data_IF_632452870169
#
_entry.id   IF_632452870169
#
_cell.length_a   1.000
_cell.length_b   1.000
_cell.length_c   1.000
_cell.angle_alpha   90.00
_cell.angle_beta   90.00
_cell.angle_gamma   90.00
#
_symmetry.space_group_name_H-M   'P 1'
#
loop_
_entity.id
_entity.type
_entity.pdbx_description
1 polymer ?
#
# COMPACT_ATOMS: atom_id res chain seq x y z
N UNK A 1 -0.98 -0.72 15.58
CA UNK A 1 -0.02 -0.71 16.97
C UNK A 1 -0.49 -0.19 18.24
N UNK A 2 -1.29 0.76 17.79
CA UNK A 2 -0.85 1.53 19.11
C UNK A 2 -2.30 1.75 19.64
N UNK A 3 -3.22 0.95 20.49
CA UNK A 3 -5.00 1.86 20.76
C UNK A 3 -4.95 3.28 21.26
N UNK A 4 -3.54 3.66 22.04
CA UNK A 4 -4.10 4.62 22.51
C UNK A 4 -3.94 6.09 21.64
N UNK A 5 -3.40 5.73 20.35
CA UNK A 5 -2.90 6.81 19.20
C UNK A 5 -3.95 6.79 18.11
N UNK A 6 -5.25 5.21 18.30
CA UNK A 6 -6.07 5.27 17.22
C UNK A 6 -7.18 6.02 18.15
N UNK A 7 -7.36 5.85 19.75
CA UNK A 7 -8.26 6.08 20.58
C UNK A 7 -7.86 8.11 20.18
N UNK A 8 -7.21 8.54 19.87
CA UNK A 8 -7.00 10.19 19.85
C UNK A 8 -6.96 10.67 18.46
N UNK A 9 -6.53 9.85 17.31
CA UNK A 9 -7.51 9.86 16.12
C UNK A 9 -9.10 10.02 16.50
N UNK A 10 -9.28 9.32 16.21
CA UNK A 10 -10.93 8.59 16.37
C UNK A 10 -11.44 9.98 17.10
N UNK A 11 -11.14 10.44 18.66
CA UNK A 11 -11.93 11.15 19.24
C UNK A 11 -12.13 12.50 18.58
N UNK A 12 -10.62 12.97 17.46
CA UNK A 12 -10.76 14.17 16.36
C UNK A 12 -11.42 14.36 15.56
N UNK A 13 -12.19 13.15 14.71
CA UNK A 13 -12.65 12.89 13.74
C UNK A 13 -14.16 12.92 14.06
N UNK A 14 -14.63 11.78 15.24
CA UNK A 14 -15.95 11.93 15.45
C UNK A 14 -16.67 13.50 16.58
N UNK A 15 -15.92 14.35 16.40
CA UNK A 15 -16.19 15.12 17.20
C UNK A 15 -16.38 16.46 16.20
N UNK A 16 -16.49 15.62 14.72
CA UNK A 16 -17.12 16.54 13.36
C UNK A 16 -18.71 16.21 12.85
N UNK A 17 -19.43 17.18 13.12
CA UNK A 17 -20.73 16.64 12.29
C UNK A 17 -20.55 15.92 10.92
N UNK A 18 -21.39 14.74 11.64
CA UNK A 18 -21.64 13.81 10.13
C UNK A 18 -20.03 13.03 9.64
N UNK A 19 -19.49 12.84 10.65
CA UNK A 19 -17.95 11.89 10.54
C UNK A 19 -18.09 11.12 11.50
N UNK A 20 -17.76 9.74 11.20
CA UNK A 20 -17.52 8.69 12.14
C UNK A 20 -16.23 8.00 11.39
N UNK A 21 -15.05 7.71 12.60
CA UNK A 21 -14.12 7.21 12.66
C UNK A 21 -13.75 5.74 13.52
N UNK A 22 -13.63 4.78 12.51
CA UNK A 22 -14.12 3.19 13.48
C UNK A 22 -12.72 2.82 13.48
N UNK A 23 -12.06 2.59 14.40
CA UNK A 23 -10.61 1.90 14.29
C UNK A 23 -10.78 0.33 14.01
N UNK A 24 -9.77 -0.22 13.29
CA UNK A 24 -9.66 -1.21 12.89
C UNK A 24 -8.41 -1.84 13.46
N UNK A 25 -8.11 -2.56 13.73
CA UNK A 25 -6.58 -2.84 14.72
C UNK A 25 -5.83 -4.00 14.40
N UNK A 26 -4.84 -3.94 14.15
CA UNK A 26 -3.66 -4.93 13.21
C UNK A 26 -2.60 -5.04 13.55
N UNK A 27 -1.26 -5.81 13.31
CA UNK A 27 0.08 -5.24 12.97
C UNK A 27 0.53 -5.64 11.67
N UNK A 28 0.46 -4.94 10.42
CA UNK A 28 0.72 -5.12 9.12
C UNK A 28 1.98 -6.08 8.91
N UNK A 29 2.83 -6.03 10.21
CA UNK A 29 4.71 -7.11 9.79
C UNK A 29 4.27 -8.89 10.11
N UNK A 30 2.76 -8.92 10.28
CA UNK A 30 2.19 -10.39 10.98
C UNK A 30 1.02 -10.41 9.72
N UNK A 31 0.86 -11.61 9.10
CA UNK A 31 -0.27 -11.52 8.08
C UNK A 31 -1.40 -12.30 8.62
N UNK A 32 -1.35 -12.75 9.65
CA UNK A 32 -2.51 -13.11 10.52
C UNK A 32 -3.47 -12.01 10.80
N UNK A 33 -2.36 -11.04 11.78
CA UNK A 33 -3.33 -9.74 12.14
C UNK A 33 -3.99 -9.01 10.35
N UNK A 34 -3.37 -9.04 9.39
CA UNK A 34 -3.88 -8.56 8.74
C UNK A 34 -5.12 -8.72 7.94
N UNK A 35 -4.76 -10.66 8.02
CA UNK A 35 -6.46 -11.23 7.59
C UNK A 35 -7.52 -11.11 9.09
N UNK A 36 -6.82 -10.72 9.96
CA UNK A 36 -7.92 -9.86 11.24
C UNK A 36 -8.79 -8.59 10.99
N UNK A 37 -8.02 -7.83 10.08
CA UNK A 37 -8.40 -6.58 9.63
C UNK A 37 -9.36 -6.98 8.87
N UNK A 38 -9.28 -7.75 7.83
CA UNK A 38 -10.63 -7.81 7.06
C UNK A 38 -11.77 -8.47 7.61
N UNK A 39 -11.55 -9.23 8.48
CA UNK A 39 -12.85 -9.88 9.29
C UNK A 39 -13.51 -8.99 9.90
N UNK A 40 -12.53 -7.98 10.90
CA UNK A 40 -12.93 -7.07 11.51
C UNK A 40 -13.86 -5.76 10.53
N UNK A 41 -13.32 -5.67 9.28
CA UNK A 41 -14.05 -4.57 8.21
C UNK A 41 -15.40 -5.60 7.88
N UNK A 42 -14.87 -6.67 7.83
CA UNK A 42 -16.02 -7.62 7.41
C UNK A 42 -17.55 -7.75 8.49
N UNK A 43 -16.69 -7.83 9.69
CA UNK A 43 -18.28 -7.73 10.44
C UNK A 43 -19.12 -6.80 10.82
N UNK A 44 -18.75 -5.36 10.45
CA UNK A 44 -19.25 -4.14 10.20
C UNK A 44 -20.37 -4.09 8.88
N UNK A 45 -20.43 -4.90 8.38
CA UNK A 45 -21.33 -5.01 7.53
C UNK A 45 -21.72 -3.44 6.41
N UNK A 46 -20.41 -3.35 6.28
CA UNK A 46 -20.35 -2.44 5.48
C UNK A 46 -19.26 -2.54 4.14
N UNK A 47 -19.54 -1.92 2.89
CA UNK A 47 -19.06 -1.52 2.11
C UNK A 47 -17.84 -0.88 1.76
N UNK A 48 -16.23 -0.72 1.24
CA UNK A 48 -15.46 -0.21 1.26
C UNK A 48 -15.75 0.78 -0.31
N UNK A 49 -16.09 1.73 -0.18
CA UNK A 49 -15.89 2.56 -1.25
C UNK A 49 -14.44 3.11 -1.49
N UNK A 50 -13.30 2.99 -0.78
CA UNK A 50 -12.07 3.89 -1.17
C UNK A 50 -11.09 2.99 0.24
N UNK A 51 -10.33 2.00 -0.56
CA UNK A 51 -9.34 1.62 -0.17
C UNK A 51 -7.65 2.56 -0.05
N UNK A 52 -7.36 2.96 0.80
CA UNK A 52 -6.11 3.81 0.75
C UNK A 52 -4.88 2.82 1.42
N UNK A 53 -4.20 2.01 0.68
CA UNK A 53 -2.99 1.47 1.17
C UNK A 53 -1.99 2.55 1.36
N UNK A 54 -1.63 3.00 2.82
CA UNK A 54 -1.25 4.48 2.87
C UNK A 54 0.36 3.69 3.74
N UNK A 55 -0.16 2.88 4.62
CA UNK A 55 1.29 2.69 5.63
C UNK A 55 2.13 2.26 4.87
N UNK A 56 3.45 2.24 5.73
CA UNK A 56 5.17 2.21 5.35
C UNK A 56 5.87 2.16 6.55
N UNK A 57 7.02 1.17 6.29
CA UNK A 57 7.95 1.52 7.22
C UNK A 57 9.34 1.57 6.02
N UNK A 58 10.23 1.83 7.13
CA UNK A 58 11.95 2.00 6.75
C UNK A 58 12.62 1.55 7.85
N UNK A 59 13.11 0.54 6.93
CA UNK A 59 14.74 -0.14 8.32
C UNK A 59 16.33 0.35 7.70
N UNK A 60 16.67 0.38 8.63
CA UNK A 60 18.53 0.96 8.11
C UNK A 60 19.25 -0.63 8.68
N UNK A 61 18.47 -1.31 9.05
CA UNK A 61 18.81 -3.05 9.63
C UNK A 61 17.96 -3.87 9.49
N UNK A 62 18.21 -4.94 8.50
CA UNK A 62 16.89 -5.98 8.22
C UNK A 62 16.28 -6.59 9.53
N UNK A 63 15.34 -7.00 9.34
CA UNK A 63 14.29 -7.09 10.76
C UNK A 63 13.56 -8.12 9.51
N UNK A 64 13.94 -9.47 10.24
CA UNK A 64 12.71 -10.57 9.89
C UNK A 64 11.36 -10.82 10.79
N UNK A 65 10.25 -10.72 10.77
CA UNK A 65 8.98 -10.93 10.93
C UNK A 65 9.06 -11.92 11.11
N UNK A 66 8.09 -12.04 12.21
CA UNK A 66 7.18 -13.27 12.83
C UNK A 66 6.67 -14.61 11.86
N UNK A 67 6.20 -14.08 10.53
CA UNK A 67 6.37 -14.85 9.14
C UNK A 67 7.20 -15.18 8.41
N UNK A 68 8.40 -15.02 8.64
CA UNK A 68 10.28 -15.13 8.26
C UNK A 68 10.00 -13.91 6.54
N UNK A 69 9.00 -13.13 6.48
CA UNK A 69 9.76 -12.24 5.71
C UNK A 69 10.12 -10.98 6.63
N UNK A 70 11.12 -9.98 5.28
CA UNK A 70 11.50 -9.16 5.96
C UNK A 70 10.79 -7.87 5.77
N UNK A 71 11.02 -7.00 7.26
CA UNK A 71 9.94 -6.34 7.96
C UNK A 71 9.42 -5.01 6.73
N UNK A 72 10.05 -4.74 5.57
CA UNK A 72 9.83 -3.20 5.02
C UNK A 72 8.91 -4.43 3.63
N UNK A 73 9.49 -4.88 3.48
CA UNK A 73 8.73 -6.13 2.30
C UNK A 73 7.28 -6.30 2.50
N UNK A 74 7.50 -6.71 4.10
CA UNK A 74 6.27 -7.68 4.93
C UNK A 74 5.06 -6.34 4.93
N UNK A 75 5.49 -4.92 5.59
CA UNK A 75 4.63 -4.06 5.57
C UNK A 75 3.74 -3.84 4.08
N UNK A 76 5.14 -3.17 3.45
CA UNK A 76 4.96 -2.28 2.79
C UNK A 76 4.48 -2.87 1.53
N UNK A 77 4.91 -4.20 1.12
CA UNK A 77 4.07 -5.02 -0.24
C UNK A 77 3.26 -6.08 0.25
N UNK A 78 3.70 -6.66 1.18
CA UNK A 78 2.66 -8.46 1.60
C UNK A 78 1.51 -7.85 2.19
N UNK A 79 1.80 -7.27 2.95
CA UNK A 79 0.46 -7.19 3.86
C UNK A 79 -0.46 -5.80 2.82
N UNK A 80 -0.23 -5.09 1.82
CA UNK A 80 -0.73 -4.53 0.95
C UNK A 80 -1.44 -5.52 -0.39
N UNK A 81 -0.51 -6.68 -0.57
CA UNK A 81 -1.12 -7.63 -1.57
C UNK A 81 -2.28 -8.65 -0.98
N UNK A 82 -2.21 -8.98 0.26
CA UNK A 82 -2.53 -9.58 1.03
C UNK A 82 -4.30 -8.90 1.43
N UNK A 83 -4.25 -8.04 2.50
CA UNK A 83 -5.22 -6.93 2.55
C UNK A 83 -6.14 -6.55 1.06
N UNK A 84 -5.24 -6.19 0.26
CA UNK A 84 -6.42 -5.69 -1.46
C UNK A 84 -7.49 -7.00 -1.05
N UNK A 85 -6.42 -7.98 -1.69
CA UNK A 85 -7.38 -9.17 -2.74
C UNK A 85 -8.40 -9.86 -1.26
N UNK A 86 -8.11 -9.97 -0.08
CA UNK A 86 -9.20 -10.64 0.89
C UNK A 86 -10.27 -9.25 0.66
N UNK A 87 -9.95 -8.32 0.50
CA UNK A 87 -10.80 -7.32 0.65
C UNK A 87 -11.88 -7.45 -0.85
N UNK A 88 -11.54 -7.79 -1.95
CA UNK A 88 -11.65 -7.86 -2.96
C UNK A 88 -12.92 -9.77 -3.08
N UNK A 89 -11.98 -10.74 -2.61
CA UNK A 89 -12.14 -11.85 -2.71
C UNK A 89 -13.63 -11.69 -1.95
N UNK A 90 -13.25 -11.49 -0.52
CA UNK A 90 -14.86 -11.23 0.47
C UNK A 90 -15.74 -10.31 -0.52
N UNK A 91 -15.78 -9.87 -1.01
CA UNK A 91 -16.70 -8.93 -1.58
C UNK A 91 -16.83 -7.79 -1.09
N UNK A 92 -16.13 -6.91 -0.25
CA UNK A 92 -16.49 -6.54 0.77
C UNK A 92 -16.35 -4.85 -0.30
N UNK A 93 -15.45 -4.97 -1.53
CA UNK A 93 -15.12 -3.52 -2.12
C UNK A 93 -16.64 -3.05 -3.03
N UNK A 94 -16.98 -1.78 -2.94
CA UNK A 94 -17.87 -1.44 -3.33
C UNK A 94 -17.96 -2.17 -5.20
N UNK A 95 -18.91 -2.24 -6.08
CA UNK A 95 -18.58 -2.56 -7.11
C UNK A 95 -17.64 -1.33 -8.11
N UNK A 96 -18.02 0.11 -7.76
CA UNK A 96 -17.28 0.76 -8.54
C UNK A 96 -15.96 1.74 -7.36
N UNK A 97 -15.45 0.84 -6.32
CA UNK A 97 -14.51 0.90 -5.46
C UNK A 97 -13.40 1.58 -6.12
N UNK A 98 -12.32 2.30 -5.06
CA UNK A 98 -11.04 2.45 -5.72
C UNK A 98 -9.69 2.45 -5.05
N UNK A 99 -8.79 1.67 -5.36
CA UNK A 99 -7.66 1.39 -4.54
C UNK A 99 -6.48 2.17 -4.57
N UNK A 100 -6.12 2.96 -3.54
CA UNK A 100 -5.20 3.93 -3.81
C UNK A 100 -3.77 2.96 -3.35
N UNK A 101 -2.62 3.31 -3.71
CA UNK A 101 -1.51 2.81 -3.42
C UNK A 101 -0.80 3.50 -3.17
N UNK A 102 0.12 3.49 -2.00
CA UNK A 102 1.17 4.76 -1.63
C UNK A 102 2.24 4.01 -2.15
N UNK A 103 2.87 4.37 -3.23
CA UNK A 103 4.16 4.07 -3.44
C UNK A 103 5.40 5.12 -3.00
N UNK A 104 6.40 5.32 -4.29
CA UNK A 104 7.62 6.48 -3.95
C UNK A 104 8.44 6.44 -5.15
N UNK A 105 9.02 7.90 -5.60
CA UNK A 105 9.54 8.08 -6.25
C UNK A 105 11.29 6.78 -6.56
N UNK A 106 11.39 6.82 -5.07
CA UNK A 106 12.31 5.71 -4.74
C UNK A 106 12.24 4.38 -5.59
N UNK A 107 11.15 4.28 -6.09
CA UNK A 107 11.06 3.52 -7.47
C UNK A 107 11.77 3.05 -8.52
N UNK A 108 11.87 4.75 -9.11
CA UNK A 108 13.22 4.64 -10.20
C UNK A 108 14.68 4.25 -9.65
N UNK A 109 15.30 3.83 -10.48
CA UNK A 109 16.70 3.71 -11.03
C UNK A 109 16.88 1.87 -9.97
N UNK A 110 15.51 1.48 -10.02
CA UNK A 110 16.26 0.49 -8.87
C UNK A 110 15.11 -1.23 -9.52
N UNK A 111 16.05 -2.31 -9.50
CA UNK A 111 15.89 -3.45 -9.64
C UNK A 111 14.54 -4.21 -8.74
N UNK A 112 13.73 -5.43 -9.27
CA UNK A 112 13.51 -6.22 -8.41
C UNK A 112 14.19 -7.81 -8.38
N UNK A 113 15.01 -7.99 -7.40
CA UNK A 113 15.08 -9.67 -7.28
C UNK A 113 14.03 -10.37 -6.92
N UNK A 114 13.49 -11.37 -7.62
CA UNK A 114 12.33 -11.93 -7.34
C UNK A 114 12.90 -13.02 -6.05
N UNK A 115 14.46 -13.50 -6.26
CA UNK A 115 14.38 -14.88 -5.51
C UNK A 115 15.15 -14.17 -4.30
N UNK A 116 15.26 -12.82 -4.15
CA UNK A 116 15.50 -12.34 -3.06
C UNK A 116 14.99 -11.12 -2.24
N UNK A 117 13.89 -11.38 -2.33
CA UNK A 117 12.80 -10.27 -1.96
C UNK A 117 12.90 -10.38 -0.52
N UNK A 118 13.24 -11.01 0.01
CA UNK A 118 13.97 -10.78 1.95
C UNK A 118 15.15 -10.00 2.38
N UNK A 119 15.63 -10.18 1.21
CA UNK A 119 16.96 -9.27 0.98
C UNK A 119 17.84 -10.20 2.01
N UNK A 120 18.42 -11.42 2.17
CA UNK A 120 19.10 -12.51 2.88
C UNK A 120 20.26 -12.37 2.27
N UNK A 121 20.53 -11.43 1.26
CA UNK A 121 21.59 -11.22 0.81
C UNK A 121 21.68 -9.33 0.76
N UNK A 122 23.33 -8.97 0.89
CA UNK A 122 23.15 -7.61 0.19
C UNK A 122 21.78 -6.62 0.97
N UNK A 123 21.40 -6.67 2.42
CA UNK A 123 20.48 -6.00 2.82
C UNK A 123 20.99 -4.46 2.71
N UNK A 124 20.27 -3.44 2.49
CA UNK A 124 20.43 -2.04 2.26
C UNK A 124 19.22 -1.38 2.66
N UNK A 125 18.57 -1.07 3.85
CA UNK A 125 17.43 -0.35 3.98
C UNK A 125 17.25 0.83 2.87
N UNK A 126 17.94 1.04 2.24
CA UNK A 126 17.56 1.88 0.97
C UNK A 126 16.63 0.87 -0.30
N UNK A 127 17.49 0.07 -0.50
CA UNK A 127 17.09 -0.99 -1.27
C UNK A 127 16.18 -1.66 -0.99
N UNK A 128 15.75 -2.17 0.05
CA UNK A 128 14.53 -2.75 0.34
C UNK A 128 13.01 -1.86 0.60
N UNK A 129 13.02 -0.60 0.82
CA UNK A 129 12.48 0.40 0.58
C UNK A 129 11.94 0.50 -0.88
N UNK A 130 13.13 0.52 -1.44
CA UNK A 130 12.91 1.08 -2.59
C UNK A 130 12.24 0.04 -3.61
N UNK A 131 12.64 -1.42 -3.61
CA UNK A 131 11.95 -2.41 -4.32
C UNK A 131 10.34 -2.79 -3.44
N UNK A 132 10.38 -2.11 -2.26
CA UNK A 132 9.25 -2.15 -1.94
C UNK A 132 7.80 -1.31 -2.40
N UNK A 133 8.72 -0.38 -2.71
CA UNK A 133 8.03 0.86 -3.50
C UNK A 133 7.37 0.41 -5.20
N UNK A 134 8.57 -0.29 -5.55
CA UNK A 134 8.73 -0.82 -6.93
C UNK A 134 7.60 -1.77 -7.02
N UNK A 135 7.17 -2.91 -5.83
CA UNK A 135 6.53 -3.84 -5.73
C UNK A 135 5.44 -3.49 -5.84
N UNK A 136 4.71 -2.10 -5.01
CA UNK A 136 3.30 -1.26 -4.72
C UNK A 136 3.18 -0.80 -6.66
N UNK A 137 4.14 -0.78 -7.53
CA UNK A 137 3.32 -0.55 -8.95
C UNK A 137 3.53 -1.27 -9.60
N UNK A 138 4.22 -2.34 -9.70
CA UNK A 138 3.96 -3.99 -10.25
C UNK A 138 2.69 -4.68 -9.78
N UNK A 139 2.30 -4.33 -8.48
CA UNK A 139 1.22 -4.77 -7.99
C UNK A 139 -0.01 -4.47 -8.81
N UNK A 140 0.15 -2.74 -8.55
CA UNK A 140 -1.12 -2.08 -9.28
C UNK A 140 -1.23 -2.53 -10.25
N UNK A 141 -0.03 -2.58 -11.43
CA UNK A 141 -0.32 -3.12 -12.90
C UNK A 141 -0.95 -4.32 -12.97
N UNK A 142 -0.50 -5.56 -12.36
CA UNK A 142 -1.16 -6.60 -12.56
C UNK A 142 -2.81 -6.85 -12.07
N UNK A 143 -3.03 -6.63 -11.00
CA UNK A 143 -4.55 -6.19 -10.06
C UNK A 143 -4.89 -5.16 -11.30
N UNK A 144 -4.56 -4.41 -11.79
CA UNK A 144 -5.57 -3.57 -12.81
C UNK A 144 -6.09 -4.33 -14.03
N UNK A 145 -5.00 -4.89 -14.83
CA UNK A 145 -5.39 -6.02 -15.21
C UNK A 145 -6.65 -6.80 -15.12
N UNK A 146 -6.44 -7.66 -13.89
CA UNK A 146 -7.33 -8.54 -13.21
C UNK A 146 -8.34 -7.82 -12.97
N UNK A 147 -8.83 -6.70 -12.66
CA UNK A 147 -9.86 -5.71 -12.50
C UNK A 147 -10.54 -5.63 -13.91
N UNK A 148 -9.78 -5.81 -15.08
CA UNK A 148 -10.54 -5.00 -16.18
C UNK A 148 -11.79 -5.18 -16.67
N UNK A 149 -12.53 -6.24 -15.97
CA UNK A 149 -13.71 -6.69 -16.41
C UNK A 149 -14.61 -5.93 -14.96
N UNK A 150 -14.08 -5.31 -14.26
CA UNK A 150 -15.09 -5.10 -13.12
C UNK A 150 -14.95 -3.01 -13.31
N UNK A 151 -15.94 -2.61 -12.17
CA UNK A 151 -15.49 -1.31 -12.38
C UNK A 151 -14.85 -0.62 -11.40
N UNK A 152 -14.01 -1.83 -10.53
CA UNK A 152 -13.04 -1.41 -9.37
C UNK A 152 -11.67 -0.74 -9.82
N UNK A 153 -10.98 0.00 -9.56
CA UNK A 153 -10.22 0.66 -10.69
C UNK A 153 -8.78 0.59 -8.68
N UNK A 154 -7.63 0.55 -9.72
CA UNK A 154 -6.44 0.95 -8.78
C UNK A 154 -5.61 1.38 -9.13
N UNK A 155 -4.78 2.49 -8.65
CA UNK A 155 -3.70 3.36 -9.08
C UNK A 155 -2.67 3.57 -7.90
N UNK A 156 -1.72 3.46 -8.13
CA UNK A 156 -0.29 3.99 -7.75
C UNK A 156 -0.31 5.45 -7.46
N UNK A 157 0.85 6.15 -6.00
CA UNK A 157 1.17 7.33 -6.30
C UNK A 157 2.21 7.68 -5.77
N UNK A 158 3.11 8.64 -5.93
CA UNK A 158 4.11 9.01 -4.71
C UNK A 158 3.55 10.23 -4.26
N UNK A 159 3.26 10.99 -2.78
CA UNK A 159 2.82 11.71 -2.25
C UNK A 159 3.76 12.89 -1.84
N UNK A 160 4.93 12.99 -2.55
CA UNK A 160 6.00 13.62 -2.42
C UNK A 160 7.10 13.14 -1.16
N UNK A 161 8.01 14.57 -1.35
CA UNK A 161 9.09 14.65 -0.04
C UNK A 161 8.40 14.75 0.99
N UNK A 162 7.48 13.85 2.15
CA UNK A 162 6.78 14.68 3.01
C UNK A 162 7.62 14.35 4.71
N UNK A 163 7.51 15.15 5.12
CA UNK A 163 8.23 15.66 6.66
C UNK A 163 7.29 14.53 7.45
N UNK A 164 7.48 12.86 7.40
CA UNK A 164 7.32 12.27 8.79
C UNK A 164 8.51 11.40 9.29
N UNK A 165 7.95 10.73 10.17
CA UNK A 165 8.62 9.67 10.80
C UNK A 165 9.36 9.11 9.60
N UNK A 166 8.84 8.51 8.92
CA UNK A 166 9.72 7.40 7.60
C UNK A 166 10.90 8.38 7.29
N UNK A 167 10.64 9.45 6.75
CA UNK A 167 11.44 10.05 6.09
C UNK A 167 12.57 10.82 7.42
N UNK A 168 12.94 11.03 8.65
CA UNK A 168 13.36 11.55 9.27
C UNK A 168 14.27 10.19 9.79
N UNK A 169 13.81 8.65 9.76
CA UNK A 169 14.17 7.51 9.81
C UNK A 169 15.18 7.65 8.81
N UNK A 170 14.87 7.44 7.51
CA UNK A 170 15.51 6.75 6.44
C UNK A 170 16.31 7.71 5.53
N UNK A 171 16.04 9.12 6.11
CA UNK A 171 16.35 9.83 4.88
C UNK A 171 16.69 11.55 5.72
N UNK A 172 17.88 12.15 5.79
CA UNK A 172 18.56 13.47 5.91
C UNK A 172 17.98 14.62 5.09
N UNK A 173 16.52 14.44 4.89
CA UNK A 173 16.09 15.15 3.88
C UNK A 173 15.22 16.36 5.11
N UNK A 174 15.06 17.57 4.80
CA UNK A 174 13.53 18.27 4.88
C UNK A 174 12.29 17.53 3.81
N UNK A 175 11.10 17.80 4.59
CA UNK A 175 9.87 17.28 3.46
C UNK A 175 9.17 18.40 3.54
N UNK A 176 8.34 18.11 2.86
CA UNK A 176 7.04 19.01 2.78
C UNK A 176 5.91 18.63 3.52
N UNK A 177 4.78 19.52 4.23
CA UNK A 177 3.67 19.17 4.86
C UNK A 177 2.79 17.94 4.69
N UNK A 178 2.23 17.41 5.89
CA UNK A 178 1.33 16.21 6.14
C UNK A 178 -0.10 17.08 5.06
N UNK A 179 -0.10 18.12 4.88
CA UNK A 179 -1.20 18.22 4.11
C UNK A 179 -1.24 17.94 2.63
N UNK A 180 -0.11 18.78 2.46
CA UNK A 180 0.34 18.65 0.98
C UNK A 180 0.55 17.10 0.50
N UNK A 181 1.49 16.23 1.56
CA UNK A 181 1.36 14.78 1.06
C UNK A 181 0.26 13.91 0.97
N UNK A 182 -0.73 14.80 1.81
CA UNK A 182 -2.63 14.31 1.47
C UNK A 182 -3.25 14.43 0.12
N UNK A 183 -2.78 15.39 -0.35
CA UNK A 183 -3.44 16.08 -2.03
C UNK A 183 -3.39 15.16 -2.90
N UNK A 184 -2.74 14.30 -3.17
CA UNK A 184 -2.91 13.49 -4.30
C UNK A 184 -3.48 12.02 -3.70
N UNK A 185 -3.56 11.23 -2.55
CA UNK A 185 -4.15 10.16 -2.22
C UNK A 185 -5.58 10.47 -2.39
N UNK A 186 -5.79 11.86 -1.77
CA UNK A 186 -7.14 12.46 -1.50
C UNK A 186 -7.86 12.71 -2.91
N UNK A 187 -6.97 13.20 -3.94
CA UNK A 187 -7.37 12.94 -5.01
C UNK A 187 -8.50 12.06 -6.09
N UNK A 188 -7.19 10.86 -5.88
CA UNK A 188 -7.24 9.46 -6.43
C UNK A 188 -8.77 8.71 -5.67
N UNK A 189 -8.91 9.39 -4.26
CA UNK A 189 -10.31 8.34 -3.53
C UNK A 189 -11.12 8.94 -4.12
N UNK A 190 -11.13 10.59 -4.49
CA UNK A 190 -12.60 11.08 -4.23
C UNK A 190 -13.24 12.17 -5.98
N UNK A 191 -11.94 12.54 -6.60
CA UNK A 191 -11.97 13.13 -7.57
C UNK A 191 -12.65 12.31 -8.98
N UNK A 192 -13.88 13.27 -9.35
CA UNK A 192 -14.30 12.49 -10.61
C UNK A 192 -13.65 12.60 -11.81
N UNK A 193 -12.33 12.81 -11.82
CA UNK A 193 -11.86 12.96 -13.28
C UNK A 193 -10.73 12.08 -12.99
N UNK A 194 -10.41 11.13 -12.23
CA UNK A 194 -9.76 9.67 -11.87
C UNK A 194 -10.87 8.73 -11.83
N UNK A 195 -11.81 8.55 -11.68
CA UNK A 195 -12.89 7.87 -11.51
C UNK A 195 -13.09 6.19 -11.96
N UNK A 196 -12.35 6.46 -13.40
CA UNK A 196 -12.34 5.37 -14.47
C UNK A 196 -10.73 5.39 -15.00
N UNK A 197 -10.14 5.90 -14.12
CA UNK A 197 -8.68 5.93 -14.67
C UNK A 197 -8.23 4.57 -13.71
N UNK A 198 -7.33 3.07 -13.97
CA UNK A 198 -7.22 2.27 -13.70
C UNK A 198 -5.60 1.86 -14.38
N UNK A 199 -4.44 1.21 -13.09
CA UNK A 199 -3.59 1.40 -13.27
C UNK A 199 -2.32 1.76 -13.99
N UNK A 200 -2.61 3.44 -13.05
CA UNK A 200 -1.92 4.47 -13.71
C UNK A 200 -0.94 4.86 -11.93
N UNK A 201 0.32 5.51 -12.60
CA UNK A 201 1.34 5.89 -11.47
C UNK A 201 1.09 7.58 -11.01
N UNK A 202 0.77 8.09 -10.49
CA UNK A 202 0.56 9.49 -10.30
C UNK A 202 1.55 10.14 -9.18
N UNK A 203 1.90 11.61 -9.64
CA UNK A 203 2.28 12.82 -8.62
C UNK A 203 2.24 14.09 -8.53
N UNK A 204 1.56 14.92 -7.61
CA UNK A 204 1.05 15.96 -7.64
C UNK A 204 -0.35 16.15 -8.14
N UNK A 205 -1.12 15.10 -8.41
CA UNK A 205 -2.64 14.64 -8.71
C UNK A 205 -1.99 14.80 -10.13
N UNK A 206 -1.06 14.52 -11.00
CA UNK A 206 -1.18 14.65 -12.49
C UNK A 206 -0.34 13.26 -12.82
N UNK A 207 -1.17 12.65 -13.70
CA UNK A 207 -0.16 11.02 -14.14
C UNK A 207 0.83 10.59 -14.51
N UNK A 208 1.73 10.64 -13.99
CA UNK A 208 2.81 10.51 -14.72
C UNK A 208 3.35 8.92 -15.33
N UNK A 209 4.22 8.65 -16.20
CA UNK A 209 4.88 7.47 -16.39
C UNK A 209 5.53 6.73 -15.34
N UNK A 210 6.01 5.62 -14.77
CA UNK A 210 6.37 4.91 -13.89
C UNK A 210 8.07 4.35 -14.64
N UNK A 211 8.89 4.23 -13.70
CA UNK A 211 10.26 3.72 -14.39
C UNK A 211 9.73 2.54 -14.83
N UNK A 212 10.78 2.49 -15.95
CA UNK A 212 10.95 0.79 -17.21
C UNK A 212 10.51 -0.12 -16.23
N UNK A 213 11.06 -0.52 -15.39
CA UNK A 213 11.01 -1.68 -14.49
C UNK A 213 9.80 -1.96 -13.99
N UNK A 214 9.21 -0.60 -13.10
CA UNK A 214 7.49 -0.86 -12.98
C UNK A 214 6.75 -1.07 -14.20
N UNK A 215 6.76 -1.13 -15.36
CA UNK A 215 5.74 -1.44 -16.48
C UNK A 215 6.54 -2.77 -17.04
N UNK A 216 6.85 -3.79 -16.60
CA UNK A 216 7.55 -4.52 -16.86
C UNK A 216 6.04 -5.98 -16.35
N UNK A 217 5.39 -6.12 -17.87
CA UNK A 217 4.50 -6.66 -17.66
C UNK A 217 4.64 -8.37 -16.94
N UNK A 218 5.83 -8.83 -17.29
CA UNK A 218 6.32 -10.25 -16.98
C UNK A 218 6.94 -10.33 -15.37
N UNK A 219 7.30 -8.89 -15.03
CA UNK A 219 7.90 -9.01 -13.60
C UNK A 219 7.01 -8.39 -12.68
N UNK A 220 5.76 -8.09 -13.41
CA UNK A 220 4.30 -8.13 -12.61
C UNK A 220 4.17 -9.00 -12.17
N UNK A 221 3.55 -10.16 -13.05
CA UNK A 221 3.31 -11.40 -13.24
C UNK A 221 3.94 -11.93 -12.25
N UNK A 222 5.01 -12.33 -12.25
CA UNK A 222 6.05 -13.22 -11.71
C UNK A 222 5.79 -13.01 -10.36
N UNK A 223 6.00 -11.59 -9.49
CA UNK A 223 6.01 -10.80 -8.31
C UNK A 223 4.60 -11.01 -7.43
N UNK A 224 3.03 -11.42 -8.76
CA UNK A 224 1.86 -11.81 -8.45
C UNK A 224 1.81 -12.85 -7.95
N UNK A 225 2.70 -13.50 -8.57
CA UNK A 225 2.43 -15.44 -8.00
C UNK A 225 3.81 -15.82 -7.49
N UNK A 226 4.58 -15.51 -7.28
CA UNK A 226 5.29 -15.35 -6.12
C UNK A 226 4.47 -14.47 -4.69
N UNK A 227 4.16 -13.74 -4.89
CA UNK A 227 3.32 -12.99 -3.23
C UNK A 227 2.35 -14.09 -2.95
N UNK A 228 1.40 -14.64 -3.95
CA UNK A 228 0.39 -15.39 -3.62
C UNK A 228 0.61 -16.85 -3.10
N UNK A 229 1.87 -17.22 -3.24
CA UNK A 229 2.64 -18.55 -3.38
C UNK A 229 2.72 -18.15 -1.59
N UNK A 230 3.81 -17.16 -1.04
CA UNK A 230 4.17 -16.48 -0.03
C UNK A 230 3.17 -16.94 1.01
N UNK A 231 1.99 -15.93 0.55
CA UNK A 231 0.93 -15.30 1.19
C UNK A 231 -0.48 -16.64 1.64
N UNK A 232 -0.21 -17.68 0.81
CA UNK A 232 -1.26 -19.11 0.60
C UNK A 232 -1.68 -19.57 2.20
N UNK A 233 -0.44 -19.98 3.13
CA UNK A 233 -0.91 -20.32 4.23
C UNK A 233 -1.56 -19.40 5.15
N UNK A 234 -1.77 -18.41 4.90
CA UNK A 234 -2.47 -17.35 5.62
C UNK A 234 -4.04 -17.03 4.91
N UNK A 235 -4.27 -17.49 3.70
CA UNK A 235 -5.81 -17.45 2.92
C UNK A 235 -6.73 -18.24 3.61
#
# INVERSE_FOLDING_TARGET
>A
RSATKSKYVVSKFNGKKNRKAIPVWGDLSKMHDVMQIGEQILSMSLQVDVLINNAGVYRNQRVVTVDGFEETMAVNHFAVHLLTNDLINKKIMSDAGRIVIVSSMAHQGISIDLNNLDFNLNFSGFNAYATSKLANILFTQCLAEKLSQTKLTVNALHPGVISTKLLHKGFSMKGDSIKNGAKTPVYLAISKKVAQINGKYFVSCVQKPASRNATNEKTATDLWNISNRRLEQFL
#
